data_IF_436417394860
#
_entry.id   IF_436417394860
#
_cell.length_a   1.000
_cell.length_b   1.000
_cell.length_c   1.000
_cell.angle_alpha   90.00
_cell.angle_beta   90.00
_cell.angle_gamma   90.00
#
_symmetry.space_group_name_H-M   'P 1'
#
loop_
_entity.id
_entity.type
_entity.pdbx_description
1 polymer ?
#
# COMPACT_ATOMS: atom_id res chain seq x y z
N UNK A 1 28.82 -19.35 -33.41
CA UNK A 1 29.36 -20.26 -32.08
C UNK A 1 29.80 -19.15 -31.23
N UNK A 2 30.66 -18.36 -31.46
CA UNK A 2 31.36 -17.06 -30.11
C UNK A 2 30.24 -16.87 -29.36
N UNK A 3 28.81 -16.29 -29.65
CA UNK A 3 27.98 -15.59 -28.89
C UNK A 3 27.78 -16.08 -27.78
N UNK A 4 27.59 -17.64 -27.98
CA UNK A 4 26.85 -18.78 -26.83
C UNK A 4 27.65 -18.12 -25.32
N UNK A 5 29.02 -17.82 -25.73
CA UNK A 5 29.94 -18.74 -24.54
C UNK A 5 29.86 -16.72 -23.70
N UNK A 6 29.62 -15.84 -24.24
CA UNK A 6 29.40 -14.48 -23.87
C UNK A 6 27.89 -14.72 -22.94
N UNK A 7 26.82 -15.13 -24.07
CA UNK A 7 25.12 -15.09 -23.31
C UNK A 7 25.31 -15.82 -22.01
N UNK A 8 25.50 -16.93 -22.11
CA UNK A 8 25.61 -17.92 -20.85
C UNK A 8 26.04 -17.55 -19.50
N UNK A 9 26.91 -16.87 -19.30
CA UNK A 9 27.46 -16.10 -18.40
C UNK A 9 26.84 -15.47 -18.01
N UNK A 10 26.45 -14.00 -18.83
CA UNK A 10 25.43 -12.87 -18.79
C UNK A 10 24.21 -13.39 -18.53
N UNK A 11 23.47 -14.50 -18.81
CA UNK A 11 22.43 -14.99 -18.33
C UNK A 11 22.53 -15.39 -16.91
N UNK A 12 23.04 -16.44 -16.60
CA UNK A 12 23.33 -16.61 -15.00
C UNK A 12 23.77 -15.78 -14.05
N UNK A 13 24.45 -14.93 -14.33
CA UNK A 13 24.48 -13.38 -13.05
C UNK A 13 22.90 -12.64 -13.60
N UNK A 14 22.64 -12.30 -14.67
CA UNK A 14 21.08 -11.90 -14.57
C UNK A 14 19.98 -12.71 -14.11
N UNK A 15 20.11 -13.62 -13.68
CA UNK A 15 19.40 -14.88 -13.22
C UNK A 15 19.58 -14.42 -11.81
N UNK A 16 20.93 -14.91 -11.13
CA UNK A 16 21.13 -14.60 -9.98
C UNK A 16 21.36 -13.34 -9.16
N UNK A 17 21.00 -11.85 -10.02
CA UNK A 17 20.81 -10.56 -10.38
C UNK A 17 19.35 -10.60 -9.01
N UNK A 18 18.25 -11.13 -10.14
CA UNK A 18 16.96 -10.87 -9.78
C UNK A 18 16.47 -12.04 -8.91
N UNK A 19 16.93 -12.95 -8.54
CA UNK A 19 16.81 -14.10 -7.62
C UNK A 19 17.37 -13.13 -6.19
N UNK A 20 18.81 -12.43 -6.05
CA UNK A 20 19.05 -11.49 -4.76
C UNK A 20 18.53 -10.41 -4.47
N UNK A 21 17.69 -9.99 -5.68
CA UNK A 21 16.66 -8.14 -5.74
C UNK A 21 15.22 -9.09 -5.37
N UNK A 22 14.69 -10.12 -5.20
CA UNK A 22 13.60 -11.03 -5.11
C UNK A 22 13.62 -11.52 -3.99
N UNK A 23 14.45 -12.24 -3.11
CA UNK A 23 15.10 -11.99 -1.76
C UNK A 23 14.96 -11.62 -0.95
N UNK A 24 15.54 -10.17 -1.42
CA UNK A 24 16.03 -9.43 -0.46
C UNK A 24 14.51 -8.69 -0.31
N UNK A 25 13.53 -8.19 -1.66
CA UNK A 25 12.03 -7.62 -1.00
C UNK A 25 11.23 -8.75 -0.42
N UNK A 26 11.34 -9.97 -0.77
CA UNK A 26 10.77 -11.11 0.14
C UNK A 26 11.03 -10.23 1.50
N UNK A 27 12.24 -10.10 1.82
CA UNK A 27 12.57 -10.40 3.60
C UNK A 27 12.78 -8.89 4.10
N UNK A 28 12.36 -7.98 3.06
CA UNK A 28 11.95 -6.53 3.42
C UNK A 28 10.38 -6.06 4.27
N UNK A 29 9.50 -7.12 3.69
CA UNK A 29 8.21 -7.08 4.32
C UNK A 29 7.32 -6.30 3.37
N UNK A 30 8.07 -6.16 2.12
CA UNK A 30 7.17 -5.12 1.11
C UNK A 30 5.47 -5.79 0.62
N UNK A 31 5.59 -7.08 1.05
CA UNK A 31 4.00 -7.52 0.82
C UNK A 31 3.51 -7.39 1.86
N UNK A 32 3.77 -6.88 3.38
CA UNK A 32 2.88 -6.98 4.40
C UNK A 32 1.65 -5.60 4.98
N UNK A 33 2.35 -4.82 3.77
CA UNK A 33 1.75 -3.46 3.40
C UNK A 33 0.49 -3.67 2.55
N UNK A 34 0.49 -4.42 1.64
CA UNK A 34 -0.97 -5.01 0.31
C UNK A 34 -2.32 -4.86 1.57
N UNK A 35 -2.35 -4.90 2.73
CA UNK A 35 -3.59 -4.87 3.05
C UNK A 35 -4.45 -3.44 3.54
N UNK A 36 -3.27 -2.74 3.46
CA UNK A 36 -3.94 -1.20 3.86
C UNK A 36 -5.21 -0.67 3.02
N UNK A 37 -4.97 -0.61 1.41
CA UNK A 37 -6.54 -0.30 1.06
C UNK A 37 -7.74 -0.51 1.04
N UNK A 38 -7.37 -1.69 1.36
CA UNK A 38 -8.84 -3.02 1.36
C UNK A 38 -9.73 -2.34 1.99
N UNK A 39 -9.26 -1.52 3.56
CA UNK A 39 -10.25 -1.63 4.32
C UNK A 39 -11.07 -0.14 4.14
N UNK A 40 -10.31 0.54 3.48
CA UNK A 40 -10.56 2.30 3.78
C UNK A 40 -11.99 2.59 2.97
N UNK A 41 -12.20 1.50 2.11
CA UNK A 41 -13.65 1.40 0.78
C UNK A 41 -14.68 1.21 1.82
N UNK A 42 -14.64 0.14 2.84
CA UNK A 42 -16.23 -0.30 3.34
C UNK A 42 -16.52 0.51 4.24
N UNK A 43 -15.52 1.65 5.07
CA UNK A 43 -15.90 2.50 6.00
C UNK A 43 -15.69 4.27 6.05
N UNK A 44 -15.74 4.04 4.34
CA UNK A 44 -16.00 5.70 4.07
C UNK A 44 -17.48 6.61 4.06
N UNK A 45 -18.48 5.39 3.97
CA UNK A 45 -19.80 6.09 3.84
C UNK A 45 -20.13 6.50 5.56
N UNK A 46 -19.51 6.29 6.80
CA UNK A 46 -20.42 6.36 7.88
C UNK A 46 -19.98 7.75 9.02
N UNK A 47 -19.04 8.49 8.35
CA UNK A 47 -18.87 9.83 8.58
C UNK A 47 -19.18 10.82 7.85
N UNK A 48 -19.88 11.24 6.99
CA UNK A 48 -20.90 12.26 6.69
C UNK A 48 -22.23 12.73 7.39
N UNK A 49 -22.85 12.15 7.85
CA UNK A 49 -23.78 11.78 8.70
C UNK A 49 -24.18 12.46 9.81
N UNK A 50 -22.73 12.72 10.60
CA UNK A 50 -23.00 13.60 12.30
C UNK A 50 -22.36 14.76 12.19
N UNK A 51 -21.75 15.85 10.98
CA UNK A 51 -21.71 17.10 11.04
C UNK A 51 -22.70 17.96 10.82
N UNK A 52 -23.70 17.85 10.60
CA UNK A 52 -24.41 19.00 10.40
C UNK A 52 -25.23 19.23 11.66
N UNK A 53 -25.19 18.67 13.08
CA UNK A 53 -25.69 19.24 13.63
C UNK A 53 -25.42 20.59 14.47
N UNK A 54 -25.86 21.56 14.18
CA UNK A 54 -26.21 23.01 13.80
C UNK A 54 -26.85 23.15 15.39
N UNK A 55 -25.72 23.48 16.64
CA UNK A 55 -25.69 23.56 18.38
C UNK A 55 -27.16 25.15 18.46
N UNK A 56 -28.33 24.67 18.13
CA UNK A 56 -29.10 24.92 18.54
C UNK A 56 -28.74 25.69 19.86
N UNK A 57 -28.43 26.60 19.80
CA UNK A 57 -28.40 27.43 21.53
C UNK A 57 -29.99 28.13 21.99
N UNK A 58 -30.77 27.52 22.17
CA UNK A 58 -31.64 28.16 22.88
C UNK A 58 -31.11 29.10 24.00
N UNK A 59 -31.41 30.22 23.46
CA UNK A 59 -31.62 31.49 24.16
C UNK A 59 -32.86 31.53 24.51
N UNK A 60 -33.59 31.31 25.69
CA UNK A 60 -35.13 31.83 26.04
C UNK A 60 -34.99 31.50 27.62
N UNK A 61 -34.82 32.71 27.95
CA UNK A 61 -35.50 33.66 29.47
C UNK A 61 -34.84 33.40 30.51
N UNK A 62 -33.92 34.59 31.01
CA UNK A 62 -34.31 34.81 32.81
C UNK A 62 -34.42 36.37 32.67
N UNK A 63 -35.21 36.64 33.44
CA UNK A 63 -35.57 38.44 33.50
C UNK A 63 -35.58 39.27 32.70
#
# INVERSE_FOLDING_TARGET
MGSLYFLIPVSVILVGLIAVIFLWAVRSGQFDDLDGPAHSILFEEEVDDELDKEPESNDSKTE
#
